data_IF_297164748277
#
_entry.id   IF_297164748277
#
_cell.length_a   1.000
_cell.length_b   1.000
_cell.length_c   1.000
_cell.angle_alpha   90.00
_cell.angle_beta   90.00
_cell.angle_gamma   90.00
#
_symmetry.space_group_name_H-M   'P 1'
#
loop_
_entity.id
_entity.type
_entity.pdbx_description
1 polymer ?
#
# COMPACT_ATOMS: atom_id res chain seq x y z
N UNK A 1 10.50 8.82 1.73
CA UNK A 1 10.00 7.76 1.98
C UNK A 1 9.79 6.48 1.01
N UNK A 2 10.72 5.92 0.80
CA UNK A 2 11.02 4.93 0.24
C UNK A 2 10.33 3.63 -0.70
N UNK A 3 8.88 3.52 -0.05
CA UNK A 3 7.74 3.68 -0.94
C UNK A 3 7.63 4.26 -2.34
N UNK A 4 6.69 5.22 -1.72
CA UNK A 4 6.59 6.27 -2.69
C UNK A 4 7.39 6.55 -4.01
N UNK A 5 8.97 6.50 -3.68
CA UNK A 5 9.77 6.52 -4.52
C UNK A 5 9.84 5.69 -5.95
N UNK A 6 10.21 4.49 -5.12
CA UNK A 6 9.70 3.03 -5.90
C UNK A 6 8.47 3.13 -6.84
N UNK A 7 7.08 3.59 -6.11
CA UNK A 7 5.92 3.19 -7.10
C UNK A 7 5.66 4.18 -8.18
N UNK A 8 6.44 5.44 -7.92
CA UNK A 8 6.47 6.89 -9.07
C UNK A 8 7.64 6.06 -9.63
N UNK A 9 9.13 5.62 -9.43
CA UNK A 9 9.96 4.56 -10.54
C UNK A 9 9.21 3.79 -11.37
N UNK A 10 7.62 3.20 -10.87
CA UNK A 10 7.07 2.23 -11.79
C UNK A 10 6.02 2.65 -12.38
N UNK A 11 5.64 3.78 -12.42
CA UNK A 11 4.54 5.20 -12.65
C UNK A 11 3.38 4.56 -12.44
N UNK A 12 3.31 3.95 -11.22
CA UNK A 12 2.07 3.26 -10.82
C UNK A 12 1.38 4.32 -10.12
N UNK A 13 -0.01 3.92 -10.58
CA UNK A 13 -1.02 5.73 -9.93
C UNK A 13 -1.67 5.28 -8.69
N UNK A 14 -1.20 5.76 -7.92
CA UNK A 14 -1.96 5.53 -6.61
C UNK A 14 -2.43 6.95 -6.29
N UNK A 15 -3.05 6.59 -4.69
CA UNK A 15 -3.00 8.04 -3.67
C UNK A 15 -2.53 6.88 -2.31
N UNK A 16 -2.47 8.45 -1.57
CA UNK A 16 -2.22 7.61 0.00
C UNK A 16 -3.36 8.36 0.36
N UNK A 17 -4.04 7.22 0.97
CA UNK A 17 -5.32 7.72 1.79
C UNK A 17 -5.34 7.11 3.22
N UNK A 18 -6.40 7.47 3.98
CA UNK A 18 -6.53 6.73 5.60
C UNK A 18 -5.31 8.01 6.18
N UNK A 19 -5.26 7.92 7.71
CA UNK A 19 -4.70 8.58 8.11
C UNK A 19 -3.28 9.11 8.21
N UNK A 20 -2.59 8.60 7.84
CA UNK A 20 -1.11 8.88 6.92
C UNK A 20 -1.54 10.42 5.80
N UNK A 21 -2.77 10.14 5.44
CA UNK A 21 -2.93 11.51 4.07
C UNK A 21 -3.33 13.00 4.87
N UNK A 22 -4.05 12.41 6.01
CA UNK A 22 -3.86 13.14 7.17
C UNK A 22 -2.98 14.28 7.90
N UNK A 23 -2.12 12.85 8.25
CA UNK A 23 -0.88 13.57 8.68
C UNK A 23 0.17 14.18 8.25
N UNK A 24 0.28 13.89 6.62
CA UNK A 24 1.04 14.39 5.79
C UNK A 24 0.80 16.20 5.49
N UNK A 25 -0.52 16.63 5.74
CA UNK A 25 -1.02 17.76 6.02
C UNK A 25 -1.39 18.59 7.56
N UNK A 26 -0.20 18.06 8.34
CA UNK A 26 0.05 18.39 9.85
C UNK A 26 -0.89 18.13 10.37
N UNK A 27 -2.30 17.05 10.58
CA UNK A 27 -2.96 16.64 11.61
C UNK A 27 -2.56 15.07 11.85
N UNK A 28 -1.67 15.37 12.73
CA UNK A 28 -0.44 13.75 12.96
C UNK A 28 -1.57 13.01 14.12
N UNK A 29 -2.31 12.32 14.48
CA UNK A 29 -3.01 11.63 14.85
C UNK A 29 -2.14 10.39 14.78
N UNK A 30 -1.93 9.89 16.20
CA UNK A 30 -1.27 8.26 16.61
C UNK A 30 -2.23 7.30 15.79
N UNK A 31 -2.12 6.47 15.65
CA UNK A 31 -2.41 5.80 14.76
C UNK A 31 -3.42 4.53 16.29
N UNK A 32 -4.38 4.72 16.63
CA UNK A 32 -4.76 3.71 17.95
C UNK A 32 -5.60 2.35 17.65
N UNK A 33 -4.44 1.28 18.14
CA UNK A 33 -5.37 0.07 18.21
C UNK A 33 -7.25 -0.10 18.46
N UNK A 34 -7.22 -1.01 18.36
CA UNK A 34 -8.58 -1.28 18.65
C UNK A 34 -9.23 -1.24 20.36
N UNK A 35 -8.09 -1.47 21.05
CA UNK A 35 -7.95 -0.86 22.73
C UNK A 35 -7.35 0.73 23.11
N UNK A 36 -7.73 1.29 22.00
CA UNK A 36 -7.63 2.87 22.40
C UNK A 36 -6.31 3.21 22.80
N UNK A 37 -5.10 1.72 22.74
CA UNK A 37 -3.47 2.36 22.83
C UNK A 37 -2.96 3.20 21.69
N UNK A 38 -2.10 4.05 21.30
CA UNK A 38 -1.17 4.50 20.41
C UNK A 38 -0.66 3.01 19.78
N UNK A 39 -0.94 3.09 18.67
CA UNK A 39 -0.40 1.69 18.18
C UNK A 39 1.24 2.39 17.51
N UNK A 40 2.45 1.33 18.25
CA UNK A 40 4.04 1.44 17.96
C UNK A 40 4.31 1.36 17.11
N UNK A 41 3.33 1.05 15.41
CA UNK A 41 3.48 1.20 14.28
C UNK A 41 3.02 1.86 13.88
N UNK A 42 2.62 2.95 12.34
CA UNK A 42 2.60 3.69 11.84
C UNK A 42 1.67 2.75 10.89
N UNK A 43 0.35 3.38 9.84
CA UNK A 43 -0.37 2.73 9.30
C UNK A 43 -0.36 3.10 8.02
N UNK A 44 0.66 2.93 6.99
CA UNK A 44 0.62 3.69 5.39
C UNK A 44 -0.61 2.90 4.50
N UNK A 45 -2.07 3.78 4.67
CA UNK A 45 -2.84 3.18 3.47
C UNK A 45 -2.37 3.98 2.17
N UNK A 46 -2.42 2.63 1.07
CA UNK A 46 -2.54 3.69 -0.45
C UNK A 46 -3.36 2.96 -0.86
N UNK A 47 -4.37 3.78 -1.61
CA UNK A 47 -5.07 3.30 -2.75
C UNK A 47 -4.56 3.35 -4.20
N UNK A 48 -4.56 1.91 -5.02
CA UNK A 48 -4.09 2.09 -6.41
C UNK A 48 -5.25 1.93 -7.21
N UNK A 49 -5.22 2.63 -8.52
CA UNK A 49 -6.28 2.36 -9.61
C UNK A 49 -5.84 0.82 -10.06
N UNK A 50 -7.17 0.03 -9.81
CA UNK A 50 -7.22 -0.95 -10.00
C UNK A 50 -7.49 -1.77 -11.61
N UNK A 51 -6.27 -0.99 -12.33
CA UNK A 51 -6.35 -1.53 -14.00
C UNK A 51 -5.70 -2.41 -13.99
N UNK A 52 -5.61 -3.29 -14.72
CA UNK A 52 -4.40 -4.38 -15.28
C UNK A 52 -3.02 -4.26 -15.32
N UNK A 53 -2.64 -3.05 -15.89
CA UNK A 53 -1.53 -2.39 -16.42
C UNK A 53 -0.81 -1.87 -14.72
N UNK A 54 -1.75 -1.23 -14.26
CA UNK A 54 -1.11 -0.31 -12.96
C UNK A 54 -1.09 -1.51 -12.02
N UNK A 55 -1.92 -2.47 -12.04
CA UNK A 55 -1.73 -3.93 -10.89
C UNK A 55 -0.07 -4.47 -10.97
N UNK A 56 0.17 -4.81 -12.38
CA UNK A 56 1.74 -5.59 -13.00
C UNK A 56 2.55 -4.78 -12.42
N UNK A 57 2.57 -3.23 -13.04
CA UNK A 57 3.35 -2.00 -12.30
C UNK A 57 3.26 -2.36 -10.82
N UNK A 58 2.38 -2.66 -9.68
CA UNK A 58 2.67 -2.47 -8.36
C UNK A 58 3.08 -3.51 -8.10
N UNK A 59 2.93 -5.01 -9.11
CA UNK A 59 3.67 -6.12 -8.44
C UNK A 59 5.25 -5.62 -8.58
N UNK A 60 5.31 -5.12 -9.43
CA UNK A 60 7.23 -5.10 -9.65
C UNK A 60 7.66 -3.92 -9.11
N UNK A 61 6.75 -3.32 -8.55
CA UNK A 61 7.34 -2.15 -7.31
C UNK A 61 7.45 -2.61 -5.82
N UNK A 62 6.57 -3.62 -5.71
CA UNK A 62 6.92 -4.47 -4.73
C UNK A 62 7.67 -5.54 -4.71
N UNK A 63 8.84 -5.79 -5.88
CA UNK A 63 9.52 -7.10 -6.00
C UNK A 63 10.42 -6.09 -5.92
N UNK A 64 11.00 -5.04 -6.15
CA UNK A 64 12.07 -3.60 -5.38
C UNK A 64 11.48 -3.43 -4.30
N UNK A 65 10.80 -3.45 -3.69
CA UNK A 65 10.32 -2.94 -2.08
C UNK A 65 10.65 -4.25 -1.46
N UNK A 66 11.19 -5.55 -1.80
CA UNK A 66 11.96 -6.94 -1.47
C UNK A 66 10.96 -7.63 -0.90
N UNK A 67 9.57 -7.38 -1.73
CA UNK A 67 8.08 -8.86 -1.22
C UNK A 67 8.40 -9.47 -2.64
N UNK A 68 7.87 -10.77 -1.73
CA UNK A 68 7.55 -12.04 -2.40
C UNK A 68 6.18 -11.86 -3.81
N UNK A 69 5.70 -11.71 -4.70
CA UNK A 69 5.05 -11.80 -5.21
C UNK A 69 4.26 -12.50 -6.32
N UNK A 70 5.16 -13.78 -6.23
CA UNK A 70 5.29 -15.24 -7.82
C UNK A 70 3.78 -15.63 -7.56
N UNK A 71 3.04 -15.55 -6.73
CA UNK A 71 1.85 -16.20 -6.46
C UNK A 71 1.07 -15.46 -7.07
N UNK A 72 1.27 -14.13 -7.35
CA UNK A 72 0.66 -13.06 -7.99
C UNK A 72 1.01 -13.07 -9.32
N UNK A 73 1.71 -12.52 -9.51
CA UNK A 73 2.59 -12.98 -11.14
C UNK A 73 1.90 -14.36 -11.82
N UNK A 74 1.80 -15.29 -10.98
CA UNK A 74 1.56 -16.85 -11.60
C UNK A 74 -0.17 -16.81 -11.73
N UNK A 75 -0.94 -16.09 -11.81
CA UNK A 75 -2.41 -16.20 -11.14
C UNK A 75 -2.88 -15.84 -12.93
N UNK A 76 -3.55 -17.15 -13.31
CA UNK A 76 -4.05 -16.64 -15.07
C UNK A 76 -5.23 -15.65 -15.23
N UNK A 77 -6.19 -15.32 -14.23
CA UNK A 77 -6.95 -14.40 -14.19
C UNK A 77 -7.17 -13.76 -13.11
N UNK A 78 -5.95 -13.02 -12.60
CA UNK A 78 -5.82 -11.69 -11.60
C UNK A 78 -6.90 -11.25 -11.94
N UNK A 79 -7.50 -10.83 -10.63
CA UNK A 79 -8.65 -9.81 -10.48
C UNK A 79 -8.10 -8.85 -9.31
N UNK A 80 -7.37 -7.65 -10.00
CA UNK A 80 -7.25 -6.14 -9.07
C UNK A 80 -8.16 -5.73 -8.52
N UNK A 81 -9.11 -5.77 -8.91
CA UNK A 81 -10.44 -4.78 -8.31
C UNK A 81 -10.70 -5.83 -6.70
N UNK A 82 -9.97 -6.59 -6.83
CA UNK A 82 -9.97 -7.42 -5.50
C UNK A 82 -8.96 -7.73 -4.37
N UNK A 83 -7.81 -7.62 -5.33
CA UNK A 83 -6.31 -8.18 -4.42
C UNK A 83 -6.06 -6.86 -3.61
N UNK A 84 -5.92 -7.13 -2.23
CA UNK A 84 -5.53 -6.28 -1.31
C UNK A 84 -4.07 -6.77 -0.65
N UNK A 85 -3.00 -6.10 -0.68
CA UNK A 85 -2.03 -6.40 -0.21
C UNK A 85 -1.49 -5.52 1.10
N UNK A 86 -0.80 -6.31 1.80
CA UNK A 86 -0.20 -5.71 2.75
C UNK A 86 0.90 -6.27 3.58
N UNK A 87 1.67 -5.69 3.96
CA UNK A 87 2.79 -6.18 4.25
C UNK A 87 3.69 -5.48 5.45
N UNK A 88 4.20 -5.79 6.57
CA UNK A 88 4.83 -5.49 7.51
C UNK A 88 6.38 -5.01 7.25
N UNK A 89 6.57 -4.31 7.44
CA UNK A 89 8.12 -3.41 7.57
C UNK A 89 8.10 -3.02 9.44
N UNK A 90 9.26 -2.80 9.55
CA UNK A 90 10.28 -2.87 10.62
C UNK A 90 9.92 -1.52 11.54
N UNK A 91 9.04 -0.64 10.63
CA UNK A 91 8.90 0.96 11.47
C UNK A 91 7.46 1.02 10.75
N UNK A 92 6.28 0.57 9.61
CA UNK A 92 5.59 0.84 9.79
C UNK A 92 4.59 -0.15 8.73
N UNK A 93 3.06 -0.65 9.03
CA UNK A 93 2.37 -1.24 7.82
C UNK A 93 2.38 -0.66 7.13
N UNK A 94 2.42 -1.50 5.71
CA UNK A 94 1.78 -0.90 4.67
C UNK A 94 0.83 -1.66 4.06
N UNK A 95 -0.55 -0.91 3.63
CA UNK A 95 -1.84 -1.71 3.17
C UNK A 95 -2.46 -0.89 1.45
N UNK A 96 -2.30 -1.89 0.97
CA UNK A 96 -2.11 -1.55 -0.85
C UNK A 96 -3.72 -1.44 -0.93
N UNK A 97 -4.46 -0.64 -1.23
CA UNK A 97 -6.46 -1.01 -1.15
C UNK A 97 -7.03 -1.18 -2.66
N UNK A 98 -7.40 -1.61 -3.02
CA UNK A 98 -8.05 -1.53 -5.07
C UNK A 98 -9.19 -0.68 -4.77
N UNK A 99 -9.65 -0.72 -3.52
CA UNK A 99 -11.21 0.18 -3.19
C UNK A 99 -11.03 1.21 -2.15
N UNK A 100 -11.74 2.27 -2.29
CA UNK A 100 -11.53 3.16 -1.29
C UNK A 100 -12.97 3.07 -1.21
N UNK A 101 -13.74 3.29 0.50
CA UNK A 101 -14.96 3.67 0.31
C UNK A 101 -15.83 4.64 0.54
#
# INVERSE_FOLDING_TARGET
MRVCQVLNQYAVDYLIVGGSAVAYYGYFRHSITMAGVPADRPDVDIWYNPTYTNYFKLLDALVTLGQDVTRYKNEQVPNPKKSFFRYEFDLFTLDLLPTIK
#
